data_IF_133438298318
#
_entry.id   IF_133438298318
#
_cell.length_a   1.000
_cell.length_b   1.000
_cell.length_c   1.000
_cell.angle_alpha   90.00
_cell.angle_beta   90.00
_cell.angle_gamma   90.00
#
_symmetry.space_group_name_H-M   'P 1'
#
loop_
_entity.id
_entity.type
_entity.pdbx_description
1 polymer ?
#
# COMPACT_ATOMS: atom_id res chain seq x y z
N UNK A 1 -19.10 11.16 -19.36
CA UNK A 1 -19.04 9.71 -18.20
C UNK A 1 -19.18 10.49 -17.08
N UNK A 2 -20.00 10.18 -16.38
CA UNK A 2 -20.52 10.11 -14.96
C UNK A 2 -19.41 9.29 -14.02
N UNK A 3 -19.54 10.00 -12.47
CA UNK A 3 -18.55 9.50 -11.62
C UNK A 3 -19.07 7.82 -11.21
N UNK A 4 -20.37 7.59 -11.67
CA UNK A 4 -20.57 6.29 -11.19
C UNK A 4 -20.47 5.15 -12.28
N UNK A 5 -20.51 5.69 -13.67
CA UNK A 5 -20.32 5.01 -14.88
C UNK A 5 -19.23 4.76 -14.72
N UNK A 6 -17.91 5.51 -14.65
CA UNK A 6 -16.61 5.34 -14.62
C UNK A 6 -15.84 4.36 -12.79
N UNK A 7 -16.07 4.37 -11.94
CA UNK A 7 -16.25 3.72 -11.18
C UNK A 7 -17.07 2.40 -11.28
N UNK A 8 -18.17 2.26 -11.96
CA UNK A 8 -18.77 1.16 -12.68
C UNK A 8 -17.53 0.28 -13.48
N UNK A 9 -17.36 0.76 -14.34
CA UNK A 9 -16.19 0.35 -15.46
C UNK A 9 -14.68 -0.37 -14.91
N UNK A 10 -14.51 0.22 -13.57
CA UNK A 10 -13.33 -0.35 -12.71
C UNK A 10 -13.23 -0.82 -12.47
N UNK A 11 -14.80 -1.77 -11.62
CA UNK A 11 -14.44 -2.82 -10.98
C UNK A 11 -15.44 -4.20 -11.68
N UNK A 12 -15.53 -4.19 -12.98
CA UNK A 12 -15.98 -5.02 -13.89
C UNK A 12 -15.48 -6.01 -13.92
N UNK A 13 -14.06 -6.02 -13.84
CA UNK A 13 -13.45 -7.04 -13.49
C UNK A 13 -13.30 -8.35 -12.15
N UNK A 14 -13.54 -7.37 -11.36
CA UNK A 14 -14.57 -7.88 -9.84
C UNK A 14 -15.47 -8.54 -10.03
N UNK A 15 -16.56 -7.73 -10.61
CA UNK A 15 -17.29 -8.50 -11.52
C UNK A 15 -17.66 -10.08 -12.19
N UNK A 16 -16.43 -9.68 -12.77
CA UNK A 16 -16.05 -11.02 -12.96
C UNK A 16 -15.49 -12.01 -12.09
N UNK A 17 -14.62 -11.78 -11.58
CA UNK A 17 -14.02 -12.39 -10.66
C UNK A 17 -14.91 -13.12 -9.43
N UNK A 18 -16.11 -12.67 -9.23
CA UNK A 18 -16.99 -12.66 -8.26
C UNK A 18 -18.19 -13.88 -8.83
N UNK A 19 -18.05 -14.16 -10.34
CA UNK A 19 -18.74 -14.84 -11.32
C UNK A 19 -18.10 -16.36 -11.13
N UNK A 20 -16.59 -16.34 -10.86
CA UNK A 20 -15.89 -17.05 -11.30
C UNK A 20 -16.50 -18.49 -9.68
N UNK A 21 -16.66 -19.49 -10.24
CA UNK A 21 -17.26 -20.62 -9.08
C UNK A 21 -15.81 -20.57 -8.45
N UNK A 22 -15.84 -20.71 -7.25
CA UNK A 22 -14.75 -20.36 -5.76
C UNK A 22 -13.88 -21.37 -5.51
N UNK A 23 -13.26 -22.40 -6.71
CA UNK A 23 -13.22 -23.52 -6.41
C UNK A 23 -11.25 -23.39 -5.83
N UNK A 24 -10.89 -22.23 -6.52
CA UNK A 24 -9.40 -21.57 -5.92
C UNK A 24 -8.84 -20.75 -4.48
N UNK A 25 -10.29 -19.82 -4.40
CA UNK A 25 -10.36 -19.17 -3.17
C UNK A 25 -11.63 -18.45 -2.95
N UNK A 26 -11.65 -18.24 -1.80
CA UNK A 26 -13.40 -17.85 -1.37
C UNK A 26 -12.51 -16.18 -1.46
N UNK A 27 -13.98 -15.19 -1.69
CA UNK A 27 -13.84 -14.11 -1.63
C UNK A 27 -12.99 -13.03 -0.27
N UNK A 28 -13.27 -13.96 0.62
CA UNK A 28 -12.78 -13.72 1.96
C UNK A 28 -10.92 -13.61 2.25
N UNK A 29 -10.41 -13.85 1.15
CA UNK A 29 -9.24 -14.19 1.32
C UNK A 29 -8.55 -13.03 -0.26
N UNK A 30 -9.75 -12.37 -0.71
CA UNK A 30 -9.18 -11.47 -2.23
C UNK A 30 -9.10 -10.46 -1.23
N UNK A 31 -7.77 -9.75 -1.61
CA UNK A 31 -7.72 -8.11 -1.42
C UNK A 31 -7.37 -7.28 -2.59
N UNK A 32 -7.33 -6.23 -2.21
CA UNK A 32 -7.36 -5.09 -3.44
C UNK A 32 -6.64 -3.60 -2.67
N UNK A 33 -5.80 -3.65 -3.82
CA UNK A 33 -4.28 -2.50 -3.22
C UNK A 33 -4.65 -1.22 -4.44
N UNK A 34 -5.05 0.25 -3.93
CA UNK A 34 -5.41 1.58 -4.68
C UNK A 34 -4.69 2.48 -3.85
N UNK A 35 -4.09 3.38 -4.54
CA UNK A 35 -3.70 4.71 -4.61
C UNK A 35 -4.45 5.70 -4.51
N UNK A 36 -5.49 5.84 -3.66
CA UNK A 36 -6.30 7.26 -3.71
C UNK A 36 -5.88 8.67 -4.51
N UNK A 37 -4.78 9.09 -4.30
CA UNK A 37 -3.85 10.02 -4.11
C UNK A 37 -3.00 10.16 -5.30
N UNK A 38 -2.19 9.11 -6.48
CA UNK A 38 -1.87 8.97 -7.34
C UNK A 38 -2.66 9.00 -8.70
N UNK A 39 -1.92 9.94 -9.37
CA UNK A 39 -2.33 10.69 -11.05
C UNK A 39 -1.77 10.75 -11.67
N UNK A 40 -0.45 10.21 -11.76
CA UNK A 40 1.20 10.03 -12.63
C UNK A 40 1.05 7.96 -12.68
N UNK A 41 0.97 8.05 -13.65
CA UNK A 41 1.99 6.44 -14.14
C UNK A 41 0.96 5.37 -14.23
N UNK A 42 -0.24 5.70 -13.49
CA UNK A 42 -1.49 4.87 -13.58
C UNK A 42 -2.48 5.18 -13.93
N UNK A 43 -3.60 4.54 -14.54
CA UNK A 43 -4.63 4.50 -15.59
C UNK A 43 -4.85 6.03 -15.56
N UNK A 44 -4.01 6.76 -16.34
CA UNK A 44 -4.95 8.04 -16.12
C UNK A 44 -5.94 8.57 -16.37
N UNK A 45 -6.95 7.79 -16.02
CA UNK A 45 -8.38 7.75 -16.80
C UNK A 45 -9.16 9.20 -15.65
N UNK A 46 -8.85 9.65 -14.76
CA UNK A 46 -9.26 10.64 -14.07
C UNK A 46 -8.30 11.87 -13.70
N UNK A 47 -8.21 12.67 -14.69
CA UNK A 47 -7.62 13.92 -13.75
C UNK A 47 -8.02 14.25 -12.63
N UNK A 48 -6.79 14.74 -11.79
CA UNK A 48 -6.92 14.91 -10.14
C UNK A 48 -8.09 15.40 -9.86
N UNK A 49 -8.99 16.36 -10.31
CA UNK A 49 -10.30 16.73 -9.80
C UNK A 49 -11.54 15.52 -9.69
N UNK A 50 -11.29 14.30 -9.95
CA UNK A 50 -12.35 13.10 -9.52
C UNK A 50 -11.67 12.32 -8.72
N UNK A 51 -10.84 12.06 -8.18
CA UNK A 51 -10.38 11.08 -7.43
C UNK A 51 -11.17 11.09 -6.32
N UNK A 52 -11.68 12.40 -5.85
CA UNK A 52 -11.81 12.26 -4.76
C UNK A 52 -13.75 12.07 -4.29
N UNK A 53 -14.22 12.28 -5.35
CA UNK A 53 -15.82 11.26 -5.85
C UNK A 53 -15.44 9.71 -6.52
N UNK A 54 -14.74 9.40 -7.61
CA UNK A 54 -14.77 8.03 -7.96
C UNK A 54 -14.11 7.15 -6.55
N UNK A 55 -13.00 7.18 -5.99
CA UNK A 55 -12.70 6.55 -5.13
C UNK A 55 -13.45 5.80 -3.90
N UNK A 56 -14.38 6.92 -3.27
CA UNK A 56 -15.20 6.52 -2.33
C UNK A 56 -16.68 5.69 -3.03
N UNK A 57 -16.98 5.77 -4.38
CA UNK A 57 -17.92 4.99 -4.34
C UNK A 57 -17.10 3.62 -5.23
N UNK A 58 -15.70 3.78 -5.50
CA UNK A 58 -15.16 2.77 -6.07
C UNK A 58 -14.92 1.22 -4.62
N UNK A 59 -14.58 2.15 -3.34
CA UNK A 59 -14.58 1.36 -2.45
C UNK A 59 -16.11 1.26 -1.67
N UNK A 60 -17.19 1.75 -2.02
CA UNK A 60 -18.74 1.10 -1.73
C UNK A 60 -18.95 -0.27 -2.32
N UNK A 61 -18.63 -0.23 -3.49
CA UNK A 61 -19.15 -1.35 -4.67
C UNK A 61 -17.76 -2.09 -3.94
N UNK A 62 -16.66 -1.93 -3.47
CA UNK A 62 -15.77 -3.60 -3.28
C UNK A 62 -16.02 -4.04 -1.86
N UNK A 63 -16.96 -2.78 -1.12
CA UNK A 63 -17.85 -3.70 0.46
C UNK A 63 -19.07 -4.85 -0.09
N UNK A 64 -19.28 -4.73 -1.10
CA UNK A 64 -20.50 -5.17 -1.50
C UNK A 64 -20.10 -7.17 -1.63
N UNK A 65 -18.63 -7.50 -2.21
CA UNK A 65 -18.30 -8.32 -2.36
C UNK A 65 -17.60 -9.18 -0.88
N UNK A 66 -17.82 -8.60 0.05
CA UNK A 66 -17.08 -8.83 1.85
C UNK A 66 -15.42 -9.22 1.53
N UNK A 67 -14.74 -8.42 0.54
CA UNK A 67 -13.09 -8.48 0.12
C UNK A 67 -12.50 -8.89 1.64
N UNK A 68 -11.13 -9.57 1.55
CA UNK A 68 -10.67 -10.03 2.83
C UNK A 68 -10.25 -8.48 3.36
N UNK A 69 -9.60 -7.41 2.74
CA UNK A 69 -9.10 -6.26 2.75
C UNK A 69 -9.20 -5.56 1.79
N UNK A 70 -9.03 -3.98 2.28
CA UNK A 70 -8.29 -2.70 1.37
C UNK A 70 -6.71 -2.20 1.91
N UNK A 71 -6.05 -2.40 0.59
CA UNK A 71 -5.01 -2.03 1.07
C UNK A 71 -4.61 -0.45 0.69
N UNK A 72 -4.45 0.39 1.09
CA UNK A 72 -4.62 1.96 0.46
C UNK A 72 -3.04 2.29 1.13
N UNK A 73 -2.65 3.18 -0.36
CA UNK A 73 -1.23 3.84 -0.26
C UNK A 73 -1.83 4.88 0.27
N UNK A 74 -2.18 5.67 1.18
CA UNK A 74 -2.56 6.91 2.27
C UNK A 74 -1.71 7.76 2.65
N UNK A 75 -0.53 7.77 2.68
CA UNK A 75 0.69 8.29 3.74
C UNK A 75 0.95 9.72 2.88
N UNK A 76 1.43 10.60 2.92
CA UNK A 76 1.83 11.53 1.98
C UNK A 76 3.41 11.51 1.96
N UNK A 77 4.05 10.54 1.75
CA UNK A 77 5.65 10.69 2.12
C UNK A 77 5.79 10.15 0.35
N UNK A 78 6.92 9.41 -0.09
CA UNK A 78 7.34 9.03 -1.25
C UNK A 78 6.29 8.84 -2.20
N UNK A 79 6.16 9.35 -3.66
CA UNK A 79 5.62 9.06 -4.02
C UNK A 79 4.07 9.91 -3.89
N UNK A 80 3.90 10.76 -3.00
CA UNK A 80 3.08 11.87 -3.00
C UNK A 80 2.65 13.14 -3.89
N UNK A 81 2.33 13.28 -4.83
CA UNK A 81 2.32 14.21 -5.75
C UNK A 81 1.72 15.67 -5.61
N UNK A 82 1.41 15.49 -4.24
CA UNK A 82 0.06 16.93 -3.97
C UNK A 82 -0.47 17.50 -4.98
N UNK A 83 -1.26 16.71 -6.10
CA UNK A 83 -2.02 17.67 -7.03
C UNK A 83 -3.07 17.08 -6.45
N UNK A 84 -3.94 16.60 -5.80
CA UNK A 84 -5.05 16.23 -5.30
C UNK A 84 -5.69 17.08 -4.14
N UNK A 85 -7.07 16.94 -3.52
CA UNK A 85 -6.81 16.64 -2.66
C UNK A 85 -7.36 15.18 -1.80
N UNK A 86 -6.12 15.80 -0.87
CA UNK A 86 -5.81 14.47 0.40
C UNK A 86 -6.99 13.55 0.79
N UNK A 87 -7.20 12.24 0.58
CA UNK A 87 -8.45 11.12 1.63
C UNK A 87 -7.66 11.16 2.64
N UNK A 88 -8.39 10.60 3.69
CA UNK A 88 -8.52 9.90 4.63
C UNK A 88 -8.45 8.60 4.86
N UNK A 89 -8.55 7.51 5.86
CA UNK A 89 -8.49 6.32 5.98
C UNK A 89 -10.32 6.65 6.03
N UNK A 90 -10.58 7.49 7.34
CA UNK A 90 -11.55 7.73 8.01
C UNK A 90 -13.00 8.07 7.25
N UNK A 91 -12.77 8.43 6.01
CA UNK A 91 -13.00 9.08 4.55
C UNK A 91 -13.68 7.52 3.99
N UNK A 92 -12.50 6.79 4.06
CA UNK A 92 -12.76 5.64 3.21
C UNK A 92 -13.60 4.51 3.87
N UNK A 93 -13.32 4.29 5.12
CA UNK A 93 -14.07 3.13 6.26
C UNK A 93 -15.54 3.61 6.29
N UNK A 94 -15.82 5.17 5.90
CA UNK A 94 -17.79 4.85 5.49
C UNK A 94 -18.39 4.11 4.32
N UNK A 95 -17.24 4.20 3.37
CA UNK A 95 -18.01 3.45 2.10
C UNK A 95 -16.90 1.93 1.99
N UNK A 96 -16.16 1.71 2.86
CA UNK A 96 -15.80 0.12 3.14
C UNK A 96 -15.54 -0.57 4.41
N UNK A 97 -16.44 -1.27 5.07
CA UNK A 97 -16.25 -1.34 6.49
C UNK A 97 -15.54 -2.82 6.80
N UNK A 98 -15.06 -3.17 5.73
CA UNK A 98 -13.83 -4.09 6.03
C UNK A 98 -12.54 -4.02 6.56
N UNK A 99 -11.36 -4.42 6.64
CA UNK A 99 -10.22 -4.30 6.66
C UNK A 99 -9.32 -3.78 6.17
N UNK A 100 -8.83 -2.69 6.72
CA UNK A 100 -8.12 -1.84 6.04
C UNK A 100 -6.31 -2.31 6.45
N UNK A 101 -5.63 -2.14 5.27
CA UNK A 101 -4.09 -2.30 5.49
C UNK A 101 -3.53 -0.78 5.32
N UNK A 102 -2.94 -0.05 5.89
CA UNK A 102 -2.27 1.58 5.53
C UNK A 102 -0.93 1.15 5.28
N UNK A 103 -0.70 1.62 4.17
CA UNK A 103 0.34 2.15 3.62
C UNK A 103 0.95 3.62 3.10
N UNK A 104 2.46 3.53 3.22
CA UNK A 104 3.49 4.62 2.65
C UNK A 104 3.24 5.70 4.16
N UNK A 105 4.78 5.75 3.72
CA UNK A 105 5.18 6.86 5.05
C UNK A 105 5.29 6.24 6.41
N UNK A 106 4.59 5.03 7.41
CA UNK A 106 4.71 4.97 8.66
C UNK A 106 6.15 4.76 8.83
N UNK A 107 6.30 4.83 10.59
CA UNK A 107 7.03 4.50 11.38
C UNK A 107 6.51 3.70 12.40
N UNK A 108 7.12 3.20 13.48
CA UNK A 108 6.60 2.39 14.33
C UNK A 108 5.83 3.31 15.32
N UNK A 109 5.66 4.77 15.17
CA UNK A 109 5.12 5.51 16.24
C UNK A 109 3.59 6.23 15.33
N UNK A 110 4.24 6.35 13.96
CA UNK A 110 2.62 6.60 13.14
C UNK A 110 1.58 5.32 12.92
N UNK A 111 2.24 4.12 12.74
CA UNK A 111 1.82 2.98 12.51
C UNK A 111 0.77 2.61 14.39
N UNK A 112 1.54 2.69 15.16
CA UNK A 112 1.17 2.32 16.36
C UNK A 112 -0.30 3.30 16.96
N UNK A 113 -0.25 4.86 16.63
CA UNK A 113 -1.21 5.60 16.72
C UNK A 113 -2.23 5.49 15.68
N UNK A 114 -2.22 4.88 14.29
CA UNK A 114 -3.18 4.78 13.34
C UNK A 114 -3.93 3.01 13.61
N UNK A 115 -3.54 2.20 14.08
CA UNK A 115 -3.75 1.08 14.41
C UNK A 115 -4.83 1.84 15.87
N UNK A 116 -4.54 2.12 17.05
CA UNK A 116 -4.95 2.21 18.53
C UNK A 116 -6.01 3.38 18.11
N UNK A 117 -6.10 4.13 17.12
CA UNK A 117 -7.05 4.94 17.16
C UNK A 117 -8.40 4.18 16.31
N UNK A 118 -8.03 3.42 16.06
CA UNK A 118 -8.63 2.09 14.96
C UNK A 118 -8.76 2.88 13.28
N UNK A 119 -8.14 3.75 13.07
CA UNK A 119 -7.97 4.25 11.79
C UNK A 119 -7.30 3.15 10.52
N UNK A 120 -6.75 1.90 10.87
CA UNK A 120 -6.25 0.96 10.14
C UNK A 120 -7.20 -0.43 11.04
N UNK A 121 -6.75 -1.89 10.08
CA UNK A 121 -6.26 -2.71 10.96
C UNK A 121 -4.88 -3.65 10.97
N UNK A 122 -4.42 -2.80 9.98
CA UNK A 122 -2.83 -3.52 9.47
C UNK A 122 -2.24 -2.10 9.06
N UNK A 123 -0.97 -2.09 9.37
CA UNK A 123 0.15 -0.97 8.31
C UNK A 123 1.44 -2.11 7.78
N UNK A 124 1.11 -1.64 6.55
CA UNK A 124 2.15 -2.46 5.69
C UNK A 124 3.71 -0.85 5.80
N UNK A 125 4.65 -1.94 5.83
CA UNK A 125 6.20 -1.78 5.74
C UNK A 125 6.65 -1.59 4.27
N UNK A 126 7.31 -0.72 3.50
CA UNK A 126 7.95 -1.16 2.40
C UNK A 126 9.42 -1.21 2.05
N UNK A 127 9.64 -0.18 2.25
CA UNK A 127 11.58 0.22 1.84
C UNK A 127 11.98 0.07 3.04
N UNK A 128 11.84 -0.08 4.23
CA UNK A 128 12.57 -0.03 6.01
C UNK A 128 12.77 -1.53 6.06
N UNK A 129 11.86 -2.46 4.98
CA UNK A 129 11.88 -4.06 5.31
C UNK A 129 13.36 -4.72 4.58
N UNK A 130 13.74 -3.64 3.23
CA UNK A 130 15.01 -3.93 2.80
C UNK A 130 16.12 -3.63 3.30
N UNK A 131 16.18 -2.92 4.38
CA UNK A 131 17.16 -2.89 4.92
C UNK A 131 17.15 -3.55 6.61
N UNK A 132 15.92 -3.66 7.04
CA UNK A 132 15.89 -4.42 8.16
C UNK A 132 15.15 -5.49 8.08
N UNK A 133 15.65 -6.74 7.71
CA UNK A 133 14.96 -7.89 7.78
C UNK A 133 13.94 -8.75 9.03
N UNK A 134 14.74 -8.07 9.97
CA UNK A 134 14.11 -8.13 11.52
C UNK A 134 13.70 -6.76 12.00
N UNK A 135 13.33 -6.02 10.75
CA UNK A 135 12.01 -4.84 11.44
C UNK A 135 10.99 -4.77 12.30
N UNK A 136 10.50 -6.39 12.38
CA UNK A 136 9.39 -6.55 12.84
C UNK A 136 9.81 -6.70 15.01
N UNK A 137 11.02 -7.32 14.44
CA UNK A 137 11.77 -7.48 16.10
C UNK A 137 12.25 -6.15 16.25
N UNK A 138 12.82 -5.37 15.50
CA UNK A 138 13.57 -4.23 15.81
C UNK A 138 12.27 -2.93 16.28
N UNK A 139 11.03 -3.10 15.91
CA UNK A 139 10.17 -2.44 16.18
C UNK A 139 9.79 -2.47 17.74
N UNK A 140 9.61 -4.12 18.36
CA UNK A 140 9.52 -4.84 19.02
C UNK A 140 10.07 -4.09 20.22
N UNK A 141 11.57 -4.15 20.10
CA UNK A 141 12.47 -4.07 21.05
C UNK A 141 12.60 -2.68 21.39
N UNK A 142 12.21 -1.86 19.84
CA UNK A 142 12.30 0.09 20.30
C UNK A 142 14.03 0.04 19.75
N UNK A 143 14.50 -0.87 18.89
CA UNK A 143 15.89 -0.70 18.62
C UNK A 143 15.96 0.13 17.10
N UNK A 144 17.12 0.77 16.92
CA UNK A 144 17.55 1.21 15.73
C UNK A 144 17.39 0.88 14.71
N UNK A 145 16.50 1.25 13.41
CA UNK A 145 16.40 0.75 12.52
C UNK A 145 17.52 1.32 11.63
N UNK A 146 18.32 0.35 10.70
CA UNK A 146 18.89 0.83 9.62
C UNK A 146 18.26 1.52 9.04
N UNK A 147 19.27 3.08 8.35
CA UNK A 147 18.73 3.32 7.11
C UNK A 147 18.29 3.07 6.23
N UNK A 148 17.72 3.43 5.00
CA UNK A 148 16.98 3.31 3.86
C UNK A 148 17.84 3.30 2.96
N UNK A 149 17.63 1.58 2.56
CA UNK A 149 18.81 1.63 1.01
C UNK A 149 18.88 2.69 -0.03
N UNK A 150 19.94 3.18 -0.25
CA UNK A 150 19.83 3.58 -1.92
C UNK A 150 18.88 3.14 -2.85
N UNK A 151 18.08 3.61 -3.56
CA UNK A 151 17.79 3.30 -4.96
C UNK A 151 18.07 2.48 -5.68
N UNK A 152 18.92 2.50 -5.93
CA UNK A 152 20.20 1.80 -6.94
C UNK A 152 20.02 -0.16 -6.37
N UNK A 153 19.48 -0.54 -4.69
CA UNK A 153 19.17 -1.52 -4.32
C UNK A 153 18.06 -1.71 -4.64
N UNK A 154 16.80 -0.71 -5.07
CA UNK A 154 15.57 -1.27 -4.97
C UNK A 154 14.98 -2.20 -6.17
N UNK A 155 15.85 -1.90 -7.24
CA UNK A 155 15.87 -2.99 -8.65
C UNK A 155 17.06 -3.38 -8.37
N UNK A 156 16.76 -4.44 -9.98
CA UNK A 156 18.54 -5.53 -10.41
C UNK A 156 18.96 -4.00 -10.76
N UNK A 157 20.64 -4.19 -10.03
CA UNK A 157 21.69 -3.72 -10.62
C UNK A 157 21.74 -2.96 -11.82
N UNK A 158 22.09 -2.07 -12.27
CA UNK A 158 22.83 -1.30 -13.51
C UNK A 158 22.81 -1.74 -14.59
N UNK A 159 23.51 -2.95 -14.74
CA UNK A 159 24.09 -3.94 -15.23
C UNK A 159 23.65 -5.04 -15.38
N UNK A 160 22.19 -5.40 -14.73
CA UNK A 160 21.29 -6.70 -15.23
C UNK A 160 22.13 -7.63 -14.33
N UNK A 161 23.55 -7.62 -13.48
CA UNK A 161 23.82 -8.80 -13.05
C UNK A 161 23.33 -9.08 -11.53
N UNK A 162 22.93 -10.25 -11.86
CA UNK A 162 22.26 -10.55 -10.53
C UNK A 162 23.11 -11.14 -9.36
N UNK A 163 23.01 -10.08 -8.27
CA UNK A 163 23.76 -10.12 -7.15
C UNK A 163 22.92 -10.03 -5.83
N UNK A 164 23.49 -10.89 -4.72
CA UNK A 164 22.85 -10.76 -3.42
C UNK A 164 23.07 -9.17 -2.90
N UNK A 165 23.76 -8.28 -3.19
CA UNK A 165 24.10 -7.25 -2.82
C UNK A 165 22.85 -6.66 -2.72
N UNK A 166 22.67 -5.39 -1.24
CA UNK A 166 21.63 -5.28 -1.16
C UNK A 166 20.09 -6.03 -1.03
N UNK A 167 20.15 -7.06 -1.33
CA UNK A 167 18.65 -8.07 -1.12
C UNK A 167 18.71 -9.03 -0.27
N UNK A 168 19.40 -9.88 -0.39
CA UNK A 168 19.59 -11.04 0.41
C UNK A 168 20.96 -11.50 1.47
N UNK A 169 21.57 -10.98 0.98
CA UNK A 169 23.14 -10.56 2.09
C UNK A 169 22.95 -9.62 3.34
N UNK A 170 22.07 -8.87 3.27
CA UNK A 170 21.70 -8.14 4.51
C UNK A 170 21.70 -9.45 5.85
N UNK A 171 22.40 -9.26 6.54
CA UNK A 171 21.98 -10.23 7.72
C UNK A 171 21.05 -9.27 9.05
N UNK A 172 20.90 -10.35 9.89
CA UNK A 172 19.82 -10.00 10.71
C UNK A 172 20.39 -9.71 12.09
N UNK A 173 21.70 -9.90 11.85
CA UNK A 173 22.89 -9.10 12.88
C UNK A 173 23.52 -7.88 12.57
N UNK A 174 23.64 -7.01 14.21
CA UNK A 174 23.72 -5.62 13.78
C UNK A 174 25.16 -4.79 13.32
N UNK A 175 25.69 -5.49 12.25
CA UNK A 175 26.90 -5.11 11.30
C UNK A 175 26.64 -3.95 10.50
N UNK A 176 26.10 -2.38 10.96
CA UNK A 176 26.65 -1.35 9.65
C UNK A 176 26.95 -1.96 8.31
N UNK A 177 25.99 -1.75 7.87
CA UNK A 177 26.57 -2.21 6.25
C UNK A 177 26.88 -0.11 5.87
N UNK A 178 28.33 -0.38 5.84
CA UNK A 178 29.10 1.02 5.83
C UNK A 178 28.54 1.60 4.27
N UNK A 179 28.17 2.77 4.02
CA UNK A 179 27.76 3.18 2.75
C UNK A 179 29.03 3.03 2.16
N UNK A 180 29.49 2.80 0.96
CA UNK A 180 30.74 3.22 0.11
C UNK A 180 30.54 4.34 -0.41
N UNK A 181 30.95 5.13 -0.60
CA UNK A 181 31.42 6.47 -1.16
C UNK A 181 31.58 6.40 -2.54
#
# INVERSE_FOLDING_TARGET
MDDFTVAATSTTLLDDFAKIPTTAYTIKRLGVRGDPHRSERCVQWHGERRLPRVVPVQAGRFSEYKLGYMHLMIGLSFGFHNKGKTMTIAELKKEFPGPIIANVGFDANSAEKELSEGGAELVAFGRPVLSNPDLVEKMQEGRELRPMLPMEYWYTSKENVWTSEGYTDLSVMDEPVEAKE
#
